data_IF_710800982941
#
_entry.id   IF_710800982941
#
_cell.length_a   1.000
_cell.length_b   1.000
_cell.length_c   1.000
_cell.angle_alpha   90.00
_cell.angle_beta   90.00
_cell.angle_gamma   90.00
#
_symmetry.space_group_name_H-M   'P 1'
#
loop_
_entity.id
_entity.type
_entity.pdbx_description
1 polymer ?
#
# COMPACT_ATOMS: atom_id res chain seq x y z
N UNK A 1 21.67 -4.39 -3.12
CA UNK A 1 20.77 -3.28 -2.84
C UNK A 1 20.04 -3.11 -1.32
N UNK A 2 20.07 -2.16 -0.88
CA UNK A 2 19.97 -2.13 1.09
C UNK A 2 18.25 -1.83 0.77
N UNK A 3 17.60 -2.48 1.38
CA UNK A 3 16.28 -1.72 2.07
C UNK A 3 15.95 -1.15 3.50
N UNK A 4 15.80 0.34 3.88
CA UNK A 4 15.76 0.11 5.07
C UNK A 4 14.38 0.76 5.44
N UNK A 5 14.09 0.73 6.61
CA UNK A 5 13.00 1.86 7.07
C UNK A 5 12.94 2.87 7.02
N UNK A 6 12.36 4.38 6.47
CA UNK A 6 12.51 5.39 6.52
C UNK A 6 12.38 6.00 8.24
N UNK A 7 13.30 7.14 7.63
CA UNK A 7 13.40 7.98 9.17
C UNK A 7 12.79 9.32 8.60
N UNK A 8 12.74 10.46 9.53
CA UNK A 8 13.02 11.60 9.82
C UNK A 8 13.40 12.33 9.12
N UNK A 9 14.90 11.91 8.84
CA UNK A 9 15.73 12.53 8.01
C UNK A 9 15.13 12.09 6.32
N UNK A 10 14.89 10.98 6.30
CA UNK A 10 14.64 10.58 4.97
C UNK A 10 13.36 11.86 4.20
N UNK A 11 12.74 11.59 5.64
CA UNK A 11 11.06 12.55 4.61
C UNK A 11 11.10 12.95 3.40
N UNK A 12 11.56 13.93 2.87
CA UNK A 12 11.86 15.00 2.17
C UNK A 12 12.23 14.29 0.99
N UNK A 13 13.09 13.22 0.78
CA UNK A 13 13.28 12.61 -0.26
C UNK A 13 12.72 11.59 -0.59
N UNK A 14 11.70 10.90 0.38
CA UNK A 14 10.55 9.91 -0.12
C UNK A 14 9.47 11.00 -0.45
N UNK A 15 9.14 11.90 0.03
CA UNK A 15 8.21 13.01 -0.29
C UNK A 15 8.40 13.38 -1.87
N UNK A 16 9.92 13.85 -1.85
CA UNK A 16 9.97 13.82 -3.85
C UNK A 16 9.68 13.22 -4.57
N UNK A 17 10.50 12.00 -4.08
CA UNK A 17 9.91 10.57 -5.35
C UNK A 17 9.07 10.50 -5.39
N UNK A 18 7.48 10.48 -4.41
CA UNK A 18 6.45 10.29 -4.80
C UNK A 18 5.88 11.53 -5.65
N UNK A 19 6.31 12.54 -5.19
CA UNK A 19 6.14 13.69 -6.44
C UNK A 19 6.46 13.81 -7.58
N UNK A 20 7.42 12.89 -8.05
CA UNK A 20 8.10 12.89 -9.25
C UNK A 20 7.44 11.58 -9.98
N UNK A 21 6.91 10.37 -9.23
CA UNK A 21 6.19 9.34 -9.96
C UNK A 21 4.60 9.93 -10.18
N UNK A 22 4.22 10.61 -9.12
CA UNK A 22 2.54 10.70 -8.90
C UNK A 22 2.42 12.52 -9.28
N UNK A 23 2.73 13.37 -9.17
CA UNK A 23 2.94 14.29 -9.67
C UNK A 23 1.97 15.22 -10.68
N UNK A 24 1.09 15.97 -10.62
CA UNK A 24 0.79 17.01 -9.70
C UNK A 24 -0.28 16.30 -8.68
N UNK A 25 -1.35 15.27 -8.95
CA UNK A 25 -2.65 14.86 -8.52
C UNK A 25 -2.38 14.06 -7.40
N UNK A 26 -0.99 13.72 -6.87
CA UNK A 26 -1.07 12.43 -5.93
C UNK A 26 -1.91 12.99 -4.57
N UNK A 27 -2.01 13.83 -4.17
CA UNK A 27 -2.99 14.49 -2.83
C UNK A 27 -4.30 13.65 -3.23
N UNK A 28 -4.70 13.73 -4.18
CA UNK A 28 -5.96 13.57 -4.73
C UNK A 28 -6.50 11.95 -4.76
N UNK A 29 -5.38 11.06 -4.79
CA UNK A 29 -5.26 9.81 -4.30
C UNK A 29 -6.22 9.57 -3.30
N UNK A 30 -7.35 8.56 -2.93
CA UNK A 30 -7.96 8.36 -2.08
C UNK A 30 -7.46 7.65 -0.93
N UNK A 31 -5.78 6.93 -1.24
CA UNK A 31 -4.92 6.53 0.08
C UNK A 31 -4.70 8.37 0.91
N UNK A 32 -4.64 8.97 0.06
CA UNK A 32 -3.77 10.01 1.04
C UNK A 32 -5.56 10.63 1.77
N UNK A 33 -6.28 10.57 1.89
CA UNK A 33 -7.47 10.34 2.53
C UNK A 33 -7.69 9.86 3.82
N UNK A 34 -6.66 8.75 3.63
CA UNK A 34 -7.56 7.61 4.94
C UNK A 34 -5.83 7.85 5.73
N UNK A 35 -4.86 8.95 5.36
CA UNK A 35 -3.46 9.00 6.29
C UNK A 35 -3.33 9.97 6.82
N UNK A 36 -4.32 11.38 6.50
CA UNK A 36 -4.48 11.98 7.69
C UNK A 36 -4.40 11.78 8.95
N UNK A 37 -3.03 12.43 9.50
CA UNK A 37 -3.12 12.20 11.04
C UNK A 37 -2.89 10.85 11.45
N UNK A 38 -2.67 10.20 10.97
CA UNK A 38 -2.16 8.29 11.01
C UNK A 38 -0.37 8.65 10.84
N UNK A 39 0.19 7.42 11.47
CA UNK A 39 1.49 7.61 11.37
C UNK A 39 1.59 6.88 10.50
N UNK A 40 3.06 7.09 9.87
CA UNK A 40 3.90 6.19 8.30
C UNK A 40 4.70 5.30 8.84
N UNK A 41 4.33 4.39 8.15
CA UNK A 41 5.89 3.49 8.31
C UNK A 41 6.18 3.05 6.51
N UNK A 42 7.21 3.74 6.64
CA UNK A 42 8.15 3.68 5.23
C UNK A 42 9.00 2.91 5.07
N UNK A 43 9.17 2.28 3.51
CA UNK A 43 11.12 1.52 3.37
C UNK A 43 10.87 2.99 2.14
N UNK A 44 12.50 3.00 2.21
CA UNK A 44 13.09 3.33 1.34
C UNK A 44 13.85 3.01 0.80
N UNK A 45 13.74 3.04 -0.59
CA UNK A 45 14.86 2.45 -1.00
C UNK A 45 14.51 2.38 -2.98
N UNK A 46 13.15 2.53 -3.29
CA UNK A 46 12.52 3.05 -4.44
C UNK A 46 12.23 3.41 -2.75
N UNK A 47 10.23 3.98 -2.89
CA UNK A 47 9.68 3.58 -1.87
C UNK A 47 8.22 3.56 -1.92
N UNK A 48 7.81 2.81 -0.70
CA UNK A 48 6.50 1.66 -0.37
C UNK A 48 6.35 2.63 0.89
N UNK A 49 4.93 2.74 1.04
CA UNK A 49 4.63 3.09 2.22
C UNK A 49 3.36 2.72 2.79
N UNK A 50 3.31 1.88 3.95
CA UNK A 50 2.05 1.29 4.50
C UNK A 50 1.14 1.98 5.66
N UNK A 51 -0.27 1.92 5.40
CA UNK A 51 -1.10 2.57 6.46
C UNK A 51 -1.88 1.66 7.22
N UNK A 52 -1.76 1.83 8.13
CA UNK A 52 -2.99 1.21 9.32
C UNK A 52 -4.51 1.40 8.39
N UNK A 53 -5.15 0.57 8.65
CA UNK A 53 -6.40 1.37 8.30
C UNK A 53 -7.72 0.01 8.95
N UNK A 54 -8.62 0.22 8.99
CA UNK A 54 -10.19 -0.69 9.45
C UNK A 54 -11.14 -0.71 8.11
N UNK A 55 -11.68 -2.04 7.86
CA UNK A 55 -12.70 -2.12 7.02
C UNK A 55 -13.27 -2.89 7.95
N UNK A 56 -14.40 -2.42 7.77
CA UNK A 56 -15.76 -2.85 8.92
C UNK A 56 -15.23 -3.03 10.28
N UNK A 57 -14.34 -2.19 11.00
CA UNK A 57 -14.02 -2.19 12.21
C UNK A 57 -12.63 -3.27 12.23
N UNK A 58 -12.20 -4.19 11.12
CA UNK A 58 -11.13 -5.41 11.20
C UNK A 58 -10.04 -4.54 10.90
N UNK A 59 -8.63 -4.78 11.57
CA UNK A 59 -7.53 -3.87 11.22
C UNK A 59 -7.05 -4.66 10.05
N UNK A 60 -6.24 -3.76 8.72
CA UNK A 60 -5.98 -4.04 7.97
C UNK A 60 -4.79 -3.29 7.43
N UNK A 61 -3.64 -3.22 6.57
CA UNK A 61 -2.51 -2.75 6.05
C UNK A 61 -2.55 -2.53 4.84
N UNK A 62 -2.87 -1.19 4.67
CA UNK A 62 -2.99 -0.59 3.53
C UNK A 62 -1.61 -0.49 2.93
N UNK A 63 -1.01 -1.04 1.49
CA UNK A 63 0.02 -0.99 1.13
C UNK A 63 0.02 0.11 0.12
N UNK A 64 1.16 1.19 0.15
CA UNK A 64 1.13 1.91 -1.30
C UNK A 64 1.21 3.62 -0.88
N UNK A 65 1.24 4.57 -1.57
CA UNK A 65 2.00 4.37 -2.79
C UNK A 65 3.44 3.56 -3.01
N UNK A 66 3.41 2.90 -4.09
CA UNK A 66 4.47 2.46 -4.61
C UNK A 66 5.37 3.40 -5.41
N UNK A 67 6.10 4.11 -5.09
CA UNK A 67 7.21 4.75 -6.01
C UNK A 67 8.81 4.03 -6.38
N UNK A 68 8.56 4.04 -7.91
CA UNK A 68 10.40 3.47 -8.20
C UNK A 68 11.01 5.21 -8.56
N UNK A 69 11.88 5.65 -8.82
CA UNK A 69 12.82 6.63 -9.53
C UNK A 69 12.44 6.23 -11.08
N UNK A 70 12.47 7.25 -11.76
CA UNK A 70 12.35 7.00 -13.29
C UNK A 70 13.46 6.23 -13.92
N UNK A 71 14.44 6.36 -13.27
CA UNK A 71 15.86 6.56 -13.83
C UNK A 71 16.07 4.83 -13.51
N UNK A 72 15.57 4.02 -12.79
CA UNK A 72 15.36 2.55 -12.25
C UNK A 72 14.26 2.00 -12.73
N UNK A 73 13.42 2.40 -13.59
CA UNK A 73 12.19 1.58 -13.90
C UNK A 73 12.83 0.61 -14.66
N UNK A 74 12.32 -0.32 -14.92
CA UNK A 74 12.53 -1.79 -15.29
C UNK A 74 13.98 -3.04 -14.52
N UNK A 75 13.97 -2.34 -13.72
CA UNK A 75 15.12 -3.33 -12.44
C UNK A 75 14.65 -4.22 -11.46
N UNK A 76 13.01 -4.29 -11.71
CA UNK A 76 12.40 -5.23 -11.02
C UNK A 76 12.07 -4.44 -9.65
N UNK A 77 12.68 -3.22 -8.81
CA UNK A 77 12.60 -2.78 -8.12
C UNK A 77 11.33 -2.57 -7.24
N UNK A 78 10.01 -2.07 -7.74
CA UNK A 78 8.84 -2.11 -7.62
C UNK A 78 8.50 -3.82 -6.90
N UNK A 79 8.68 -4.64 -7.56
CA UNK A 79 8.31 -6.06 -6.98
C UNK A 79 9.28 -6.57 -5.83
N UNK A 80 10.19 -6.04 -5.99
CA UNK A 80 11.70 -6.01 -4.84
C UNK A 80 10.57 -5.61 -3.35
N UNK A 81 10.37 -3.90 -3.52
CA UNK A 81 9.54 -3.70 -2.39
C UNK A 81 8.44 -4.31 -2.13
N UNK A 82 7.77 -4.47 -2.58
CA UNK A 82 6.15 -5.14 -2.70
C UNK A 82 6.49 -6.98 -1.74
N UNK A 83 7.54 -7.33 -2.50
CA UNK A 83 7.72 -8.36 -1.36
C UNK A 83 8.40 -7.96 -0.09
N UNK A 84 9.40 -6.98 0.41
CA UNK A 84 9.73 -6.95 1.08
C UNK A 84 8.91 -6.26 2.32
N UNK A 85 7.45 -5.66 1.29
CA UNK A 85 6.72 -4.97 2.63
C UNK A 85 5.80 -6.07 2.84
N UNK A 86 5.62 -6.85 2.13
CA UNK A 86 4.60 -8.31 2.43
C UNK A 86 5.57 -8.84 3.70
N UNK A 87 6.57 -9.38 3.48
CA UNK A 87 6.97 -10.10 4.13
C UNK A 87 7.27 -9.86 5.76
N UNK A 88 7.74 -7.59 5.72
CA UNK A 88 7.81 -6.99 7.25
C UNK A 88 6.31 -7.17 7.36
N UNK A 89 5.30 -6.81 6.92
CA UNK A 89 3.70 -7.19 7.79
C UNK A 89 3.14 -8.21 7.95
N UNK A 90 4.02 -9.61 7.23
CA UNK A 90 3.53 -10.50 8.06
C UNK A 90 4.63 -10.74 9.09
N UNK A 91 5.64 -10.64 9.50
CA UNK A 91 6.42 -10.26 10.77
C UNK A 91 6.29 -9.64 11.69
N UNK A 92 5.23 -8.72 11.59
CA UNK A 92 4.56 -7.33 12.30
C UNK A 92 3.19 -8.42 13.03
N UNK A 93 2.69 -9.30 12.51
CA UNK A 93 1.32 -9.77 12.51
C UNK A 93 0.01 -8.78 12.18
N UNK A 94 0.49 -8.48 11.16
CA UNK A 94 -0.75 -8.21 10.14
C UNK A 94 -1.40 -9.42 9.49
N UNK A 95 -2.80 -9.01 9.71
CA UNK A 95 -3.58 -10.72 9.00
C UNK A 95 -3.94 -10.80 7.36
N UNK A 96 -4.18 -9.27 7.11
CA UNK A 96 -4.24 -9.19 5.94
C UNK A 96 -4.23 -7.47 5.52
N UNK A 97 -3.85 -7.80 4.39
CA UNK A 97 -3.44 -6.13 3.32
C UNK A 97 -4.28 -6.17 2.25
N UNK A 98 -4.03 -4.69 2.02
CA UNK A 98 -5.26 -4.16 0.91
C UNK A 98 -4.17 -3.29 -0.06
N UNK A 99 -4.61 -3.00 -1.07
CA UNK A 99 -4.04 -2.20 -1.68
C UNK A 99 -4.95 -1.97 -3.03
N UNK A 100 -4.66 -0.71 -3.67
CA UNK A 100 -5.62 -0.09 -5.06
C UNK A 100 -4.49 0.25 -6.02
N UNK A 101 -5.08 -1.01 -7.26
CA UNK A 101 -3.89 -1.24 -8.19
C UNK A 101 -4.37 -1.94 -9.23
N UNK A 102 -3.34 -2.26 -10.41
CA UNK A 102 -4.25 -2.95 -11.47
C UNK A 102 -3.83 -4.41 -10.99
N UNK A 103 -5.05 -4.58 -11.10
CA UNK A 103 -5.23 -6.42 -10.75
C UNK A 103 -4.14 -7.53 -11.28
N UNK A 104 -4.14 -7.67 -12.66
CA UNK A 104 -3.08 -8.40 -13.82
C UNK A 104 -1.81 -8.19 -13.16
N UNK A 105 -1.45 -6.96 -12.72
CA UNK A 105 0.14 -6.75 -11.92
C UNK A 105 0.17 -7.76 -10.62
N UNK A 106 -0.73 -6.79 -9.25
CA UNK A 106 -0.65 -7.81 -8.54
C UNK A 106 -0.81 -8.85 -8.14
N UNK A 107 -1.59 -9.90 -9.23
CA UNK A 107 -1.79 -11.17 -9.06
C UNK A 107 -0.46 -12.14 -8.98
N UNK A 108 0.71 -11.71 -9.39
CA UNK A 108 1.83 -11.93 -9.04
C UNK A 108 2.60 -12.17 -7.98
N UNK A 109 1.54 -11.50 -6.91
CA UNK A 109 1.91 -11.31 -5.42
C UNK A 109 0.94 -11.93 -4.59
N UNK A 110 -0.27 -12.61 -5.34
CA UNK A 110 -0.98 -13.49 -4.95
C UNK A 110 -2.39 -12.21 -4.25
N UNK A 111 -2.16 -11.54 -4.83
CA UNK A 111 -3.31 -10.16 -4.40
C UNK A 111 -4.63 -10.89 -5.16
N UNK A 112 -5.55 -10.52 -4.76
CA UNK A 112 -7.16 -10.72 -5.76
C UNK A 112 -8.10 -10.13 -5.44
N UNK A 113 -9.23 -9.70 -6.25
CA UNK A 113 -10.01 -8.06 -6.08
C UNK A 113 -10.89 -8.29 -4.75
N UNK A 114 -11.21 -7.29 -3.80
CA UNK A 114 -12.12 -7.73 -2.66
C UNK A 114 -13.64 -6.99 -3.06
N UNK A 115 -14.49 -8.32 -3.21
CA UNK A 115 -15.77 -7.52 -3.34
C UNK A 115 -16.15 -7.25 -2.32
N UNK A 116 -16.80 -5.85 -2.07
CA UNK A 116 -17.65 -5.71 -0.98
C UNK A 116 -16.90 -4.49 0.22
N UNK A 117 -15.68 -4.53 -0.51
CA UNK A 117 -14.61 -3.45 0.53
C UNK A 117 -14.48 -1.93 -0.72
N UNK A 118 -15.00 -1.09 0.13
CA UNK A 118 -15.49 0.59 -0.48
C UNK A 118 -14.60 1.01 0.36
N UNK A 119 -13.22 1.79 -0.87
CA UNK A 119 -12.53 2.73 -0.75
C UNK A 119 -13.63 4.27 -0.76
N UNK A 120 -12.51 5.37 -0.13
CA UNK A 120 -13.72 6.26 -0.23
C UNK A 120 -12.86 6.78 -2.13
N UNK A 121 -13.73 7.22 -2.45
CA UNK A 121 -14.22 8.06 -3.77
C UNK A 121 -12.89 9.13 -4.09
N UNK A 122 -11.90 8.92 -5.10
CA UNK A 122 -12.30 8.60 -6.37
C UNK A 122 -11.66 7.31 -6.48
N UNK A 123 -12.30 6.19 -6.42
CA UNK A 123 -11.58 4.40 -6.47
C UNK A 123 -12.41 4.04 -7.41
N UNK A 124 -11.89 2.86 -8.23
CA UNK A 124 -12.36 1.51 -9.07
C UNK A 124 -12.01 0.73 -8.12
N UNK A 125 -13.80 0.69 -7.77
CA UNK A 125 -13.71 -0.79 -7.19
C UNK A 125 -13.06 -1.87 -7.96
N UNK A 126 -12.60 -1.99 -9.15
CA UNK A 126 -12.39 -3.13 -10.01
C UNK A 126 -10.75 -3.48 -9.52
N UNK A 127 -10.17 -1.90 -9.26
CA UNK A 127 -8.62 -1.84 -8.11
C UNK A 127 -8.36 -2.21 -7.23
N UNK A 128 -9.50 -2.63 -6.23
CA UNK A 128 -9.44 -2.53 -5.03
C UNK A 128 -9.14 -4.39 -4.58
N UNK A 129 -7.55 -4.23 -4.32
CA UNK A 129 -7.24 -5.85 -4.24
C UNK A 129 -6.98 -6.33 -2.95
N UNK A 130 -6.71 -7.04 -2.31
CA UNK A 130 -6.12 -8.09 -1.10
C UNK A 130 -5.42 -9.64 -0.96
N UNK A 131 -4.66 -9.28 0.29
CA UNK A 131 -3.77 -10.56 -0.11
C UNK A 131 -4.32 -11.20 1.67
N UNK A 132 -4.46 -12.16 1.82
CA UNK A 132 -3.91 -13.29 2.91
C UNK A 132 -2.71 -13.32 3.48
N UNK A 133 -2.67 -12.60 4.40
CA UNK A 133 -0.96 -13.16 5.48
C UNK A 133 -1.63 -14.21 6.08
N UNK A 134 -2.49 -14.37 6.40
CA UNK A 134 -3.27 -15.75 7.67
C UNK A 134 -4.50 -15.65 7.03
N UNK A 135 -4.87 -17.47 6.73
CA UNK A 135 -5.33 -18.17 5.44
C UNK A 135 -6.62 -17.80 6.22
N UNK A 136 -7.52 -17.46 5.19
CA UNK A 136 -9.46 -16.44 5.67
C UNK A 136 -9.49 -15.32 6.08
N UNK A 137 -8.20 -14.62 6.68
CA UNK A 137 -8.28 -13.47 6.60
C UNK A 137 -9.11 -12.56 6.24
N UNK A 138 -9.30 -12.55 5.26
CA UNK A 138 -10.77 -11.83 4.36
C UNK A 138 -12.24 -12.24 4.04
N UNK A 139 -12.01 -13.44 4.76
CA UNK A 139 -13.50 -14.04 5.01
C UNK A 139 -14.22 -13.50 5.97
N UNK A 140 -15.81 -12.76 5.31
CA UNK A 140 -16.68 -12.15 6.11
C UNK A 140 -15.65 -10.41 6.34
N UNK A 141 -15.01 -10.54 5.68
CA UNK A 141 -14.62 -8.72 6.20
C UNK A 141 -14.75 -7.88 4.86
N UNK A 142 -15.54 -6.82 5.14
CA UNK A 142 -16.38 -6.44 4.27
C UNK A 142 -16.63 -4.59 5.05
N UNK A 143 -17.15 -3.85 3.97
CA UNK A 143 -17.66 -2.14 4.16
C UNK A 143 -16.93 -1.55 4.25
N UNK A 144 -16.91 0.01 4.45
CA UNK A 144 -15.89 1.29 4.40
C UNK A 144 -14.87 0.91 4.95
N UNK A 145 -13.87 1.33 4.06
CA UNK A 145 -12.42 1.42 4.58
C UNK A 145 -12.21 2.73 5.26
N UNK A 146 -12.16 3.02 6.72
CA UNK A 146 -12.07 3.93 7.03
C UNK A 146 -10.82 4.59 8.22
N UNK A 147 -10.24 5.75 8.63
CA UNK A 147 -8.94 5.31 9.00
C UNK A 147 -8.80 4.30 10.50
N UNK A 148 -7.58 4.43 10.70
CA UNK A 148 -7.40 3.29 12.26
C UNK A 148 -7.35 4.34 13.69
#
# INVERSE_FOLDING_TARGET
MEIAIETDDDWWEVEALFDLSFAPGREALSSYRLRDGVREYGIVGGAIRNWPVRVGGKPVLLLGPVAVHPTRQGEGLGGYLMQAAIEKARKLGWKRVMLVGDAPYYARFGFVRLSGVIMPPPTNPDRVLGLELESGAWDGVGGAVTRF
#
